data_IF_453905497713
#
_entry.id   IF_453905497713
#
_cell.length_a   1.000
_cell.length_b   1.000
_cell.length_c   1.000
_cell.angle_alpha   90.00
_cell.angle_beta   90.00
_cell.angle_gamma   90.00
#
_symmetry.space_group_name_H-M   'P 1'
#
loop_
_entity.id
_entity.type
_entity.pdbx_description
1 polymer ?
#
# COMPACT_ATOMS: atom_id res chain seq x y z
N UNK A 1 -7.82 32.49 15.95
CA UNK A 1 -7.70 32.39 17.31
C UNK A 1 -8.10 31.22 18.15
N UNK A 2 -7.31 31.02 18.62
CA UNK A 2 -6.69 29.83 19.95
C UNK A 2 -8.20 29.33 20.07
N UNK A 3 -9.18 28.40 20.22
CA UNK A 3 -9.92 27.94 20.73
C UNK A 3 -9.41 27.30 22.38
N UNK A 4 -9.79 28.33 23.56
CA UNK A 4 -9.50 28.17 25.02
C UNK A 4 -9.96 26.96 25.48
N UNK A 5 -11.23 26.51 25.37
CA UNK A 5 -11.46 25.11 25.33
C UNK A 5 -10.85 24.19 24.45
N UNK A 6 -10.15 23.96 23.85
CA UNK A 6 -9.46 23.15 23.07
C UNK A 6 -7.99 23.14 24.20
N UNK A 7 -7.73 24.14 24.11
CA UNK A 7 -6.12 24.03 24.89
C UNK A 7 -6.24 23.66 26.52
N UNK A 8 -7.89 24.05 26.81
CA UNK A 8 -7.70 23.16 28.18
C UNK A 8 -7.53 21.66 27.68
N UNK A 9 -8.67 21.02 27.31
CA UNK A 9 -8.67 19.99 27.02
C UNK A 9 -7.38 19.10 26.24
N UNK A 10 -6.38 19.70 25.61
CA UNK A 10 -5.28 19.53 25.22
C UNK A 10 -4.20 19.09 26.59
N UNK A 11 -4.29 20.49 27.36
CA UNK A 11 -3.53 20.30 28.65
C UNK A 11 -4.09 19.39 29.77
N UNK A 12 -5.16 19.32 30.00
CA UNK A 12 -5.36 17.83 30.89
C UNK A 12 -5.31 16.72 30.17
N UNK A 13 -5.44 16.33 28.96
CA UNK A 13 -4.48 15.08 28.21
C UNK A 13 -3.08 14.77 28.60
N UNK A 14 -2.26 15.93 27.95
CA UNK A 14 -0.59 15.78 29.03
C UNK A 14 -0.77 15.40 29.60
N UNK A 15 -1.76 16.10 30.76
CA UNK A 15 -1.18 15.83 32.09
C UNK A 15 -1.00 14.16 32.67
N UNK A 16 -2.54 13.55 32.01
CA UNK A 16 -2.85 12.37 32.68
C UNK A 16 -2.02 11.94 31.44
N UNK A 17 -1.49 12.13 30.64
CA UNK A 17 -0.27 11.29 29.57
C UNK A 17 0.70 11.38 30.45
N UNK A 18 1.57 12.08 30.97
CA UNK A 18 2.75 12.19 32.22
C UNK A 18 2.19 11.89 33.72
N UNK A 19 1.54 11.86 33.93
CA UNK A 19 0.96 11.16 35.10
C UNK A 19 0.84 9.37 34.78
N UNK A 20 0.84 8.60 34.16
CA UNK A 20 0.01 7.45 34.04
C UNK A 20 1.20 6.41 32.73
N UNK A 21 1.52 7.54 31.85
CA UNK A 21 2.56 6.87 30.95
C UNK A 21 3.64 6.97 31.02
N UNK A 22 4.25 8.31 30.97
CA UNK A 22 5.92 8.58 30.97
C UNK A 22 5.64 9.98 30.92
N UNK A 23 6.21 10.56 32.11
CA UNK A 23 7.23 12.24 32.70
C UNK A 23 8.40 12.66 31.23
N UNK A 24 8.82 11.57 30.54
CA UNK A 24 9.67 12.02 30.20
C UNK A 24 9.45 11.87 28.55
N UNK A 25 8.40 11.37 28.03
CA UNK A 25 8.11 11.46 26.93
C UNK A 25 8.00 12.64 25.75
N UNK A 26 8.48 11.80 24.54
CA UNK A 26 8.08 13.35 23.37
C UNK A 26 6.84 13.39 22.89
N UNK A 27 6.57 14.71 22.10
CA UNK A 27 5.63 15.31 21.31
C UNK A 27 5.06 13.94 20.79
N UNK A 28 5.91 13.35 19.81
CA UNK A 28 5.52 12.37 19.07
C UNK A 28 4.47 11.21 19.77
N UNK A 29 5.49 10.57 21.16
CA UNK A 29 5.05 9.91 22.07
C UNK A 29 3.24 10.10 22.56
N UNK A 30 3.44 11.36 23.05
CA UNK A 30 2.04 12.02 23.37
C UNK A 30 0.66 12.27 22.09
N UNK A 31 1.12 12.24 21.33
CA UNK A 31 0.48 12.07 19.98
C UNK A 31 0.25 10.68 19.81
N UNK A 32 0.77 9.88 20.08
CA UNK A 32 0.52 8.24 20.26
C UNK A 32 -0.44 8.53 20.71
N UNK A 33 0.16 8.35 22.25
CA UNK A 33 -1.53 8.01 22.82
C UNK A 33 -2.64 8.90 23.17
N UNK A 34 -2.42 10.09 22.58
CA UNK A 34 -3.93 10.71 22.37
C UNK A 34 -4.77 9.94 21.11
N UNK A 35 -3.68 9.54 19.97
CA UNK A 35 -4.18 8.57 18.83
C UNK A 35 -4.88 7.52 19.95
N UNK A 36 -4.54 6.73 20.39
CA UNK A 36 -4.30 5.42 20.79
C UNK A 36 -6.09 5.14 21.52
N UNK A 37 -5.87 6.29 22.34
CA UNK A 37 -7.17 6.53 23.53
C UNK A 37 -8.42 7.12 23.06
N UNK A 38 -8.09 7.63 21.58
CA UNK A 38 -9.33 8.23 20.88
C UNK A 38 -9.87 7.37 20.01
N UNK A 39 -8.91 6.13 19.36
CA UNK A 39 -9.47 5.08 18.69
C UNK A 39 -9.96 4.23 19.02
N UNK A 40 -11.17 4.06 19.17
CA UNK A 40 -12.35 3.29 19.76
C UNK A 40 -11.56 1.61 19.83
N UNK A 41 -11.57 0.75 20.67
CA UNK A 41 -12.02 0.05 20.90
C UNK A 41 -11.53 -1.56 20.10
N UNK A 42 -10.82 -1.52 19.56
CA UNK A 42 -9.82 -2.54 19.36
C UNK A 42 -9.30 -3.27 20.36
N UNK A 43 -9.99 -3.90 21.32
CA UNK A 43 -9.96 -5.06 22.47
C UNK A 43 -10.25 -6.18 21.91
N UNK A 44 -8.62 -6.72 20.96
CA UNK A 44 -9.00 -7.63 20.58
C UNK A 44 -8.61 -8.85 21.76
N UNK A 45 -9.43 -9.61 22.11
CA UNK A 45 -8.97 -10.54 23.42
C UNK A 45 -7.85 -11.69 22.40
N UNK A 46 -6.78 -11.90 22.53
CA UNK A 46 -6.09 -12.44 22.40
C UNK A 46 -6.02 -14.32 22.91
N UNK A 47 -5.93 -15.10 22.55
CA UNK A 47 -5.90 -16.51 23.47
C UNK A 47 -4.23 -16.92 23.42
N UNK A 48 -3.69 -16.08 24.50
CA UNK A 48 -1.96 -16.53 24.76
C UNK A 48 -1.99 -17.39 25.73
N UNK A 49 -1.37 -18.88 25.07
CA UNK A 49 -1.06 -19.83 26.42
C UNK A 49 -2.38 -20.53 26.80
N UNK A 50 -3.72 -20.23 26.41
CA UNK A 50 -4.68 -21.08 26.24
C UNK A 50 -5.80 -20.11 27.58
N UNK A 51 -5.60 -19.01 27.65
CA UNK A 51 -5.79 -17.62 28.68
C UNK A 51 -6.60 -16.74 28.03
N UNK A 52 -7.46 -15.98 28.32
CA UNK A 52 -8.02 -14.86 27.50
C UNK A 52 -6.86 -13.59 27.95
N UNK A 53 -5.94 -13.37 27.49
CA UNK A 53 -5.24 -11.50 28.19
C UNK A 53 -6.38 -10.86 27.22
N UNK A 54 -5.85 -9.82 27.68
CA UNK A 54 -6.59 -8.46 27.30
C UNK A 54 -5.00 -7.93 26.80
N UNK A 55 -5.05 -7.58 25.26
CA UNK A 55 -4.01 -7.52 24.98
C UNK A 55 -4.46 -6.05 24.39
N UNK A 56 -3.50 -5.25 25.34
CA UNK A 56 -3.83 -3.48 24.95
C UNK A 56 -2.93 -3.05 23.83
N UNK A 57 -3.58 -2.33 23.25
CA UNK A 57 -3.26 -1.52 22.09
C UNK A 57 -1.48 -1.62 22.44
N UNK A 58 -0.74 -1.42 22.73
CA UNK A 58 0.47 -0.89 23.21
C UNK A 58 1.20 -2.31 22.69
N UNK A 59 0.92 -3.23 22.20
CA UNK A 59 1.74 -4.26 22.57
C UNK A 59 1.23 -5.24 20.81
N UNK A 60 1.27 -4.39 19.69
CA UNK A 60 1.15 -5.16 18.85
C UNK A 60 2.64 -5.66 18.42
N UNK A 61 2.81 -6.87 18.54
CA UNK A 61 4.16 -7.26 17.58
C UNK A 61 4.25 -7.08 15.98
N UNK A 62 5.20 -6.68 15.71
CA UNK A 62 5.52 -6.35 14.11
C UNK A 62 5.54 -7.54 13.62
N UNK A 63 5.35 -8.35 13.79
CA UNK A 63 4.64 -9.99 12.82
C UNK A 63 3.20 -9.65 12.83
N UNK A 64 2.74 -9.04 13.81
CA UNK A 64 1.48 -8.57 13.45
C UNK A 64 0.88 -8.17 11.96
N UNK A 65 1.86 -6.89 11.93
CA UNK A 65 1.72 -6.29 10.93
C UNK A 65 1.80 -6.78 9.58
N UNK A 66 2.99 -7.52 9.26
CA UNK A 66 2.96 -8.91 8.20
C UNK A 66 1.81 -9.39 8.13
N UNK A 67 0.65 -10.25 8.67
CA UNK A 67 0.05 -11.36 9.05
C UNK A 67 -1.11 -9.92 8.76
N UNK A 68 -1.67 -8.88 8.96
CA UNK A 68 -2.68 -7.96 8.59
C UNK A 68 -2.33 -7.51 6.83
N UNK A 69 -1.21 -6.92 6.79
CA UNK A 69 -1.00 -7.20 5.20
C UNK A 69 -1.33 -8.58 4.50
N UNK A 70 -0.58 -9.51 4.83
CA UNK A 70 -1.23 -10.71 4.12
C UNK A 70 -2.87 -11.29 4.08
N UNK A 71 -3.50 -10.62 5.17
CA UNK A 71 -4.92 -10.71 5.22
C UNK A 71 -5.47 -9.59 4.52
N UNK A 72 -5.25 -8.47 3.93
CA UNK A 72 -5.68 -7.26 3.53
C UNK A 72 -5.39 -7.47 2.27
N UNK A 73 -4.05 -8.33 1.41
CA UNK A 73 -3.80 -8.56 0.14
C UNK A 73 -5.23 -9.14 -0.56
N UNK A 74 -5.20 -10.38 0.60
CA UNK A 74 -6.17 -11.50 0.19
C UNK A 74 -7.59 -11.03 -0.05
N UNK A 75 -8.26 -10.41 0.77
CA UNK A 75 -9.26 -9.57 0.59
C UNK A 75 -8.93 -8.59 -0.60
N UNK A 76 -8.38 -7.18 -0.83
CA UNK A 76 -7.76 -7.20 -1.89
C UNK A 76 -8.45 -7.97 -3.16
N UNK A 77 -7.09 -8.46 -3.57
CA UNK A 77 -7.43 -9.67 -4.92
C UNK A 77 -8.55 -10.23 -5.15
N UNK A 78 -9.78 -10.97 -3.72
CA UNK A 78 -10.78 -10.77 -3.87
C UNK A 78 -11.63 -9.91 -4.36
N UNK A 79 -11.71 -8.70 -3.89
CA UNK A 79 -12.75 -7.35 -4.50
C UNK A 79 -12.27 -7.23 -6.04
N UNK A 80 -10.82 -7.32 -6.05
CA UNK A 80 -10.18 -6.88 -7.30
C UNK A 80 -10.54 -7.92 -8.63
N UNK A 81 -11.29 -8.83 -8.38
CA UNK A 81 -11.10 -10.66 -9.11
C UNK A 81 -13.06 -9.72 -9.34
N UNK A 82 -13.86 -9.42 -8.95
CA UNK A 82 -14.85 -9.10 -8.97
C UNK A 82 -14.90 -7.72 -9.93
N UNK A 83 -14.27 -6.71 -9.64
CA UNK A 83 -13.93 -5.65 -10.29
C UNK A 83 -13.44 -5.78 -11.97
N UNK A 84 -12.71 -7.38 -12.32
CA UNK A 84 -12.37 -7.31 -13.22
C UNK A 84 -13.41 -8.19 -14.37
N UNK A 85 -14.77 -8.52 -13.64
CA UNK A 85 -15.72 -9.28 -14.65
C UNK A 85 -16.64 -8.74 -15.53
N UNK A 86 -16.55 -9.15 -16.76
CA UNK A 86 -16.78 -8.34 -17.90
C UNK A 86 -15.51 -7.44 -18.78
N UNK A 87 -14.36 -7.92 -18.53
CA UNK A 87 -13.15 -7.11 -18.87
C UNK A 87 -11.70 -8.80 -19.55
N UNK A 88 -10.73 -8.03 -19.87
CA UNK A 88 -9.71 -8.49 -20.10
C UNK A 88 -8.55 -9.14 -19.23
N UNK A 89 -8.55 -8.06 -17.79
CA UNK A 89 -7.85 -8.28 -16.82
C UNK A 89 -7.66 -9.72 -16.07
N UNK A 90 -6.93 -10.52 -16.40
CA UNK A 90 -7.11 -11.68 -15.46
C UNK A 90 -6.37 -11.81 -13.99
N UNK A 91 -5.66 -10.34 -13.67
CA UNK A 91 -4.59 -10.57 -12.31
C UNK A 91 -4.90 -8.89 -12.27
N UNK A 92 -4.44 -8.46 -10.31
CA UNK A 92 -4.43 -7.21 -10.57
C UNK A 92 -2.89 -6.91 -11.29
N UNK A 93 -1.86 -7.47 -11.02
CA UNK A 93 -0.85 -6.90 -12.08
C UNK A 93 -0.99 -6.90 -13.63
N UNK A 94 -1.58 -6.87 -14.51
CA UNK A 94 -2.72 -6.67 -15.77
C UNK A 94 -3.10 -4.99 -15.48
N UNK A 95 -3.68 -4.75 -13.93
CA UNK A 95 -4.29 -3.38 -14.21
C UNK A 95 -3.17 -2.78 -13.70
N UNK A 96 -2.41 -2.62 -12.71
CA UNK A 96 -1.31 -2.35 -12.20
C UNK A 96 -0.06 -1.54 -13.39
N UNK A 97 0.32 -2.89 -13.95
CA UNK A 97 0.73 -2.58 -15.78
C UNK A 97 0.47 -1.50 -16.49
N UNK A 98 -0.95 -1.64 -16.70
CA UNK A 98 -1.53 -0.81 -17.49
C UNK A 98 -1.73 1.17 -17.01
N UNK A 99 -1.82 0.86 -15.65
CA UNK A 99 -1.73 2.15 -14.55
C UNK A 99 -0.44 2.45 -14.99
N UNK A 100 0.57 1.97 -15.03
CA UNK A 100 1.69 2.59 -14.67
C UNK A 100 2.00 2.69 -16.03
N UNK A 101 1.60 2.12 -17.51
CA UNK A 101 1.75 2.75 -18.87
C UNK A 101 0.71 3.76 -19.30
N UNK A 102 -0.16 4.13 -18.45
CA UNK A 102 -1.32 5.14 -18.94
C UNK A 102 -0.40 6.58 -18.07
N UNK A 103 0.22 5.96 -17.13
CA UNK A 103 0.60 7.26 -16.39
C UNK A 103 2.10 7.95 -17.11
N UNK A 104 2.46 7.13 -18.12
CA UNK A 104 4.28 7.67 -18.78
C UNK A 104 3.93 6.81 -20.72
N UNK A 105 4.05 7.72 -21.41
CA UNK A 105 4.19 7.70 -22.25
C UNK A 105 4.43 6.48 -23.37
N UNK A 106 5.56 6.10 -22.61
CA UNK A 106 6.42 4.91 -23.27
C UNK A 106 7.57 4.56 -21.83
N UNK A 107 7.82 3.61 -21.68
CA UNK A 107 9.11 2.30 -20.93
C UNK A 107 9.61 1.06 -21.39
N UNK A 108 10.48 0.90 -21.06
CA UNK A 108 11.29 -0.57 -21.63
C UNK A 108 10.54 -1.25 -20.84
N UNK A 109 10.54 -2.42 -21.30
CA UNK A 109 10.01 -3.70 -20.28
C UNK A 109 10.73 -3.57 -18.89
N UNK A 110 12.04 -3.26 -18.82
CA UNK A 110 12.87 -3.43 -17.58
C UNK A 110 12.26 -2.47 -16.81
N UNK A 111 11.98 -1.48 -16.92
CA UNK A 111 11.37 -0.22 -16.12
C UNK A 111 10.08 0.02 -15.55
N UNK A 112 9.53 -0.71 -16.54
CA UNK A 112 8.08 -0.99 -16.69
C UNK A 112 8.15 -2.22 -14.97
N UNK A 113 8.84 -2.96 -15.32
CA UNK A 113 8.80 -4.48 -14.45
C UNK A 113 9.02 -4.34 -13.39
N UNK A 114 10.15 -2.47 -13.03
CA UNK A 114 10.58 -2.34 -12.11
C UNK A 114 9.71 -1.53 -10.98
N UNK A 115 9.19 -0.35 -11.77
CA UNK A 115 7.80 0.30 -11.42
C UNK A 115 6.73 -0.33 -10.96
N UNK A 116 6.26 -1.46 -10.96
CA UNK A 116 6.03 -2.75 -10.27
C UNK A 116 6.38 -3.34 -9.44
N UNK A 117 7.81 -3.36 -9.15
CA UNK A 117 8.18 -3.94 -7.95
C UNK A 117 8.03 -5.42 -7.87
N UNK A 118 7.82 -6.31 -9.40
CA UNK A 118 7.98 -7.56 -9.52
C UNK A 118 9.11 -8.30 -9.88
N UNK A 119 9.21 -9.61 -9.84
CA UNK A 119 10.51 -10.45 -10.44
C UNK A 119 9.98 -9.88 -11.34
N UNK A 120 11.50 -10.48 -12.38
CA UNK A 120 11.90 -10.06 -13.94
C UNK A 120 10.84 -11.07 -14.77
N UNK A 121 10.99 -12.72 -14.25
CA UNK A 121 10.19 -13.44 -14.65
C UNK A 121 8.73 -13.31 -14.99
N UNK A 122 8.16 -12.98 -13.52
CA UNK A 122 6.49 -12.83 -13.68
C UNK A 122 6.39 -10.99 -14.26
N UNK A 123 6.95 -10.25 -14.34
CA UNK A 123 6.82 -9.43 -15.12
C UNK A 123 6.83 -9.37 -16.68
N UNK A 124 7.65 -10.25 -17.19
CA UNK A 124 8.11 -10.77 -18.40
C UNK A 124 6.40 -11.30 -18.96
N UNK A 125 6.20 -12.16 -17.92
CA UNK A 125 4.88 -13.10 -18.63
C UNK A 125 3.45 -12.24 -18.73
N UNK A 126 3.57 -11.32 -17.52
CA UNK A 126 2.35 -9.82 -17.51
C UNK A 126 2.57 -9.27 -18.94
N UNK A 127 3.21 -8.94 -18.73
CA UNK A 127 3.78 -8.43 -20.48
C UNK A 127 3.56 -9.02 -21.97
N UNK A 128 4.16 -10.33 -21.43
CA UNK A 128 3.51 -11.07 -23.25
C UNK A 128 2.36 -10.98 -23.08
N UNK A 129 1.55 -11.03 -21.72
CA UNK A 129 -0.08 -11.66 -21.54
C UNK A 129 -0.91 -10.41 -22.24
N UNK A 130 -0.55 -9.07 -21.96
CA UNK A 130 -1.02 -8.24 -22.30
C UNK A 130 -0.86 -7.52 -23.73
N UNK A 131 0.18 -8.00 -24.24
CA UNK A 131 0.91 -7.93 -25.72
C UNK A 131 -0.26 -8.90 -26.80
N UNK A 132 -0.30 -9.77 -26.21
CA UNK A 132 -1.17 -11.15 -26.60
C UNK A 132 -2.76 -10.79 -26.57
N UNK A 133 -2.80 -9.80 -25.54
CA UNK A 133 -5.07 -9.37 -25.54
C UNK A 133 -4.77 -8.18 -26.37
N UNK A 134 -3.36 -7.40 -26.80
CA UNK A 134 -3.48 -6.62 -27.83
C UNK A 134 -3.93 -5.06 -26.87
N UNK A 135 -3.30 -5.18 -24.91
CA UNK A 135 -4.32 -4.19 -24.51
C UNK A 135 -2.56 -3.03 -24.41
N UNK A 136 -1.44 -3.55 -24.81
CA UNK A 136 0.00 -2.86 -24.86
C UNK A 136 0.60 -3.41 -26.22
N UNK A 137 1.32 -2.51 -26.54
CA UNK A 137 2.05 -2.58 -28.14
C UNK A 137 3.61 -2.09 -28.19
N UNK A 138 4.29 -2.31 -29.41
CA UNK A 138 5.39 -1.64 -28.99
C UNK A 138 5.41 -0.19 -29.35
N UNK A 139 5.99 0.94 -29.04
CA UNK A 139 6.03 1.96 -29.58
C UNK A 139 7.01 2.48 -30.26
N UNK A 140 6.79 3.34 -31.32
CA UNK A 140 7.14 4.05 -32.48
C UNK A 140 8.40 3.93 -32.21
N UNK A 141 9.45 3.37 -33.08
CA UNK A 141 10.77 3.81 -32.65
C UNK A 141 11.14 4.93 -32.90
N UNK A 142 11.97 5.96 -31.90
CA UNK A 142 12.73 7.44 -32.43
C UNK A 142 14.12 6.74 -32.68
N UNK A 143 14.65 5.93 -32.43
CA UNK A 143 16.04 5.83 -32.56
C UNK A 143 16.10 4.50 -32.58
N UNK A 144 17.65 4.09 -33.52
CA UNK A 144 18.40 2.82 -33.44
C UNK A 144 18.80 1.97 -32.40
N UNK A 145 17.95 2.60 -30.95
CA UNK A 145 18.50 1.47 -29.87
C UNK A 145 17.82 0.00 -30.05
N UNK A 146 18.62 -0.99 -29.57
CA UNK A 146 18.84 -2.49 -29.42
C UNK A 146 17.23 -2.83 -28.76
N UNK A 147 16.43 -2.02 -27.76
CA UNK A 147 15.71 -2.04 -26.39
C UNK A 147 14.26 -1.16 -27.12
N UNK A 148 13.43 -1.81 -27.55
CA UNK A 148 11.85 -1.83 -28.13
C UNK A 148 11.17 -1.19 -26.74
N UNK A 149 10.61 0.08 -26.66
CA UNK A 149 9.73 0.69 -26.01
C UNK A 149 8.74 -0.12 -25.81
N UNK A 150 7.65 -0.32 -24.90
CA UNK A 150 6.27 -0.39 -24.85
C UNK A 150 5.30 0.88 -24.31
N UNK A 151 3.97 0.97 -24.69
CA UNK A 151 3.08 1.76 -24.75
C UNK A 151 1.62 0.80 -24.59
N UNK A 152 0.96 1.96 -23.45
CA UNK A 152 -0.56 1.32 -23.69
C UNK A 152 -1.52 1.68 -25.17
N UNK A 153 -2.04 0.34 -25.65
CA UNK A 153 -2.79 0.52 -26.54
C UNK A 153 -4.31 1.71 -26.71
N UNK A 154 -4.93 1.82 -27.33
CA UNK A 154 -6.30 2.42 -27.87
C UNK A 154 -7.12 1.73 -27.28
N UNK A 155 -6.65 -0.17 -26.97
CA UNK A 155 -8.01 -1.42 -26.58
C UNK A 155 -7.28 -1.15 -25.16
N UNK A 156 -6.31 -0.78 -24.77
CA UNK A 156 -6.32 -1.10 -23.11
C UNK A 156 -6.40 0.07 -22.58
N UNK A 157 -6.19 1.28 -22.72
CA UNK A 157 -7.07 3.08 -22.35
C UNK A 157 -8.32 2.31 -22.16
N UNK A 158 -9.16 1.49 -23.44
CA UNK A 158 -10.43 1.64 -23.03
C UNK A 158 -10.83 0.56 -22.49
N UNK A 159 -9.94 -0.56 -21.84
CA UNK A 159 -9.90 -1.89 -20.84
C UNK A 159 -9.91 -1.03 -19.38
N UNK A 160 -8.68 0.00 -19.45
CA UNK A 160 -8.71 0.58 -18.03
C UNK A 160 -9.47 1.48 -18.19
N UNK A 161 -10.58 2.08 -18.27
CA UNK A 161 -11.56 2.97 -17.97
C UNK A 161 -12.84 2.56 -17.66
N UNK A 162 -12.64 1.45 -18.18
CA UNK A 162 -13.80 0.44 -18.18
C UNK A 162 -14.14 -0.02 -16.74
N UNK A 163 -12.29 -0.24 -15.92
CA UNK A 163 -12.12 -0.61 -14.60
C UNK A 163 -11.92 0.16 -13.97
N UNK A 164 -11.42 1.79 -14.15
CA UNK A 164 -11.35 2.39 -12.85
C UNK A 164 -12.78 2.29 -12.60
N UNK A 165 -13.94 3.07 -12.53
CA UNK A 165 -14.70 3.10 -11.72
C UNK A 165 -15.15 2.03 -10.54
N UNK A 166 -14.69 0.63 -11.14
CA UNK A 166 -14.84 -0.52 -10.31
C UNK A 166 -13.87 -0.78 -9.19
N UNK A 167 -12.41 -0.14 -9.88
CA UNK A 167 -11.47 0.12 -8.77
C UNK A 167 -11.81 1.14 -7.94
N UNK A 168 -12.17 1.91 -8.30
CA UNK A 168 -12.52 3.12 -7.18
C UNK A 168 -13.61 2.46 -5.98
N UNK A 169 -14.57 1.69 -6.24
CA UNK A 169 -15.84 0.55 -5.16
C UNK A 169 -14.48 0.27 -4.77
N UNK A 170 -13.82 -0.69 -5.54
CA UNK A 170 -12.92 -1.34 -4.51
C UNK A 170 -11.90 -1.12 -3.24
N UNK A 171 -11.23 -0.17 -3.42
CA UNK A 171 -10.89 0.96 -2.44
C UNK A 171 -11.84 1.14 -1.47
N UNK A 172 -12.74 1.59 -1.70
CA UNK A 172 -14.31 2.22 -0.63
C UNK A 172 -14.06 1.37 0.16
N UNK A 173 -14.63 -0.05 -0.45
CA UNK A 173 -14.65 -1.16 0.42
C UNK A 173 -13.43 -1.73 1.26
N UNK A 174 -11.97 -1.75 0.74
CA UNK A 174 -11.08 -1.75 1.54
C UNK A 174 -10.55 -0.70 2.62
N UNK A 175 -11.70 0.47 2.40
CA UNK A 175 -11.06 1.65 3.44
C UNK A 175 -12.01 1.19 4.88
N UNK A 176 -13.38 0.35 4.47
CA UNK A 176 -14.41 0.04 5.44
C UNK A 176 -15.04 0.74 6.03
N UNK A 177 -14.84 0.80 7.33
CA UNK A 177 -15.38 1.84 8.61
C UNK A 177 -14.42 3.17 8.93
N UNK A 178 -13.32 3.44 8.49
CA UNK A 178 -12.25 4.28 8.80
C UNK A 178 -12.76 5.31 8.46
N UNK A 179 -12.47 6.50 9.69
CA UNK A 179 -12.95 8.07 9.28
C UNK A 179 -12.02 8.56 7.88
N UNK A 180 -12.36 9.63 7.94
CA UNK A 180 -11.65 10.42 6.58
C UNK A 180 -10.62 10.57 6.71
N UNK A 181 -9.67 11.10 8.38
CA UNK A 181 -8.65 11.02 8.82
C UNK A 181 -7.65 9.91 9.08
N UNK A 182 -8.62 8.76 9.51
CA UNK A 182 -8.07 7.48 9.61
C UNK A 182 -7.63 6.93 8.13
N UNK A 183 -8.28 7.36 7.31
CA UNK A 183 -7.99 7.07 5.57
C UNK A 183 -6.71 7.71 5.47
N UNK A 184 -7.00 8.98 5.31
CA UNK A 184 -5.95 9.58 5.03
C UNK A 184 -4.77 9.73 5.12
N UNK A 185 -4.52 9.40 6.94
CA UNK A 185 -3.69 8.75 7.67
C UNK A 185 -2.61 7.33 7.35
N UNK A 186 -3.88 6.01 6.64
CA UNK A 186 -2.68 5.19 6.25
C UNK A 186 -2.53 5.09 4.96
N UNK A 187 -2.98 6.13 3.89
CA UNK A 187 -2.40 5.97 2.82
C UNK A 187 -1.51 6.83 2.88
N UNK A 188 -0.96 7.77 3.79
CA UNK A 188 0.50 8.53 4.12
C UNK A 188 1.66 7.57 4.63
N UNK A 189 1.15 6.56 5.42
CA UNK A 189 1.88 5.77 5.69
C UNK A 189 2.22 4.62 4.61
N UNK A 190 1.36 4.09 4.15
CA UNK A 190 1.30 3.06 3.08
C UNK A 190 2.24 3.54 2.52
N UNK A 191 2.24 4.79 1.32
CA UNK A 191 3.18 5.23 0.79
C UNK A 191 4.30 5.54 1.00
N UNK A 192 4.57 6.00 2.50
CA UNK A 192 6.30 5.60 3.02
C UNK A 192 6.63 4.66 2.93
N UNK A 193 6.39 3.55 3.84
CA UNK A 193 6.24 2.27 3.18
C UNK A 193 7.03 1.74 1.61
N UNK A 194 5.72 1.85 1.15
CA UNK A 194 6.12 1.81 -0.33
C UNK A 194 7.45 2.22 -0.99
N UNK A 195 7.14 3.44 -0.90
CA UNK A 195 8.80 4.54 -1.06
C UNK A 195 10.06 3.69 -0.44
N UNK A 196 10.14 3.70 0.60
CA UNK A 196 11.21 2.49 1.53
C UNK A 196 11.44 1.21 0.67
N UNK A 197 10.26 0.39 0.46
CA UNK A 197 10.52 -0.88 -0.24
C UNK A 197 10.88 -0.67 -1.51
N UNK A 198 10.65 0.46 -2.10
CA UNK A 198 10.54 -0.24 -3.50
C UNK A 198 12.59 0.31 -3.42
N UNK A 199 13.16 1.30 -2.37
CA UNK A 199 14.63 1.82 -2.56
C UNK A 199 15.28 0.73 -2.08
N UNK A 200 14.76 -0.36 -1.33
CA UNK A 200 15.17 -1.80 -0.74
C UNK A 200 15.53 -2.94 -2.23
N UNK A 201 14.10 -2.65 -3.23
CA UNK A 201 14.04 -4.01 -3.72
C UNK A 201 15.33 -3.36 -5.32
N UNK A 202 15.49 -1.93 -5.46
CA UNK A 202 16.60 -1.81 -6.24
C UNK A 202 18.28 -2.56 -6.05
N UNK A 203 18.00 -2.90 -4.56
CA UNK A 203 19.17 -3.33 -3.94
C UNK A 203 19.77 -4.54 -4.62
N UNK A 204 20.67 -4.58 -5.09
CA UNK A 204 21.46 -6.14 -6.21
C UNK A 204 21.84 -6.88 -4.89
N UNK A 205 21.83 -8.37 -5.39
CA UNK A 205 22.32 -9.55 -4.58
C UNK A 205 22.32 -9.50 -3.10
N UNK A 206 21.29 -8.99 -3.00
CA UNK A 206 20.40 -9.30 -0.81
C UNK A 206 20.13 -11.15 -1.26
N UNK A 207 21.20 -11.81 -0.31
CA UNK A 207 20.26 -13.34 -0.31
C UNK A 207 20.18 -13.70 1.33
N UNK A 208 20.40 -12.31 2.37
CA UNK A 208 19.72 -12.32 3.68
C UNK A 208 18.97 -11.56 3.88
N UNK A 209 17.97 -11.45 5.00
CA UNK A 209 16.80 -10.71 5.30
C UNK A 209 17.70 -9.75 6.45
N UNK A 210 18.34 -9.89 7.03
CA UNK A 210 19.24 -9.03 8.05
C UNK A 210 19.91 -7.92 7.11
N UNK A 211 20.50 -7.84 5.78
CA UNK A 211 20.99 -6.89 4.63
C UNK A 211 20.05 -5.90 4.70
N UNK A 212 18.50 -6.32 4.68
CA UNK A 212 17.71 -5.39 4.51
C UNK A 212 17.44 -4.37 5.65
N UNK A 213 17.92 -4.73 6.96
CA UNK A 213 18.14 -3.56 8.18
C UNK A 213 19.25 -3.07 8.45
N UNK A 214 20.11 -3.28 7.70
CA UNK A 214 21.40 -2.57 7.59
C UNK A 214 21.14 -1.26 7.04
N UNK A 215 21.34 -0.01 7.94
CA UNK A 215 20.94 0.94 7.52
C UNK A 215 22.94 1.84 6.48
N UNK A 216 22.86 1.92 5.60
CA UNK A 216 23.84 2.57 4.88
C UNK A 216 24.00 3.84 5.52
#
# INVERSE_FOLDING_TARGET
MIRKDLLIQIAEELEDYCTNESADGTLTDFLKYMYLKNSIGITQTRKVGGEHAIVTERDVPAEDLGKLLLMMNRYAKHYIKLAFDGTHLQSPEDFTFLMVLFSYDKLLQTELIRKNAVEKASGTEVIRRLMRLGLIEEAPKVSDKRAKPICISNAGRAELFKVLPKMKTVGNILIGNLSNEERDLLIILLAKLDHHHHTLMDKKDVTDLEQYLKKD
#
